data_IF_830194652366
#
_entry.id   IF_830194652366
#
_cell.length_a   1.000
_cell.length_b   1.000
_cell.length_c   1.000
_cell.angle_alpha   90.00
_cell.angle_beta   90.00
_cell.angle_gamma   90.00
#
_symmetry.space_group_name_H-M   'P 1'
#
loop_
_entity.id
_entity.type
_entity.pdbx_description
1 polymer ?
#
# COMPACT_ATOMS: atom_id res chain seq x y z
N UNK A 1 38.20 -3.48 -37.35
CA UNK A 1 37.30 -3.82 -35.84
C UNK A 1 36.93 -2.58 -34.83
N UNK A 2 35.79 -2.50 -34.47
CA UNK A 2 35.50 -1.13 -34.00
C UNK A 2 35.64 -1.76 -32.30
N UNK A 3 36.34 -0.44 -31.70
CA UNK A 3 36.85 -0.62 -30.99
C UNK A 3 35.56 -0.08 -30.18
N UNK A 4 34.40 -0.68 -29.57
CA UNK A 4 33.30 -0.49 -28.18
C UNK A 4 33.93 -0.53 -27.37
N UNK A 5 34.20 0.62 -26.42
CA UNK A 5 34.37 1.19 -25.34
C UNK A 5 33.15 0.43 -24.00
N UNK A 6 33.47 -0.06 -23.11
CA UNK A 6 32.33 -0.94 -21.96
C UNK A 6 31.48 0.08 -21.57
N UNK A 7 30.18 0.10 -21.26
CA UNK A 7 29.24 0.93 -21.09
C UNK A 7 29.82 1.46 -19.60
N UNK A 8 30.40 2.72 -19.50
CA UNK A 8 30.42 3.41 -18.14
C UNK A 8 29.08 3.13 -17.10
N UNK A 9 29.11 2.51 -16.36
CA UNK A 9 27.84 2.28 -15.14
C UNK A 9 28.10 3.52 -14.63
N UNK A 10 26.91 4.42 -15.09
CA UNK A 10 26.65 5.75 -14.71
C UNK A 10 26.31 5.58 -13.09
N UNK A 11 27.23 6.30 -12.40
CA UNK A 11 27.16 6.45 -10.97
C UNK A 11 25.61 6.75 -10.40
N UNK A 12 24.92 5.83 -9.44
CA UNK A 12 24.26 6.13 -8.97
C UNK A 12 23.56 8.00 -9.04
N UNK A 13 22.51 8.37 -9.39
CA UNK A 13 22.06 9.55 -9.49
C UNK A 13 22.11 10.33 -8.07
N UNK A 14 22.04 11.61 -7.99
CA UNK A 14 22.23 12.40 -7.00
C UNK A 14 20.62 11.88 -5.87
N UNK A 15 21.25 11.61 -4.47
CA UNK A 15 19.89 11.02 -3.86
C UNK A 15 19.61 9.86 -3.76
N UNK A 16 20.11 8.62 -4.42
CA UNK A 16 19.96 7.65 -4.53
C UNK A 16 20.21 6.97 -2.71
N UNK A 17 21.30 7.04 -2.29
CA UNK A 17 21.58 6.72 -1.25
C UNK A 17 20.10 6.85 -0.03
N UNK A 18 20.07 7.87 -0.28
CA UNK A 18 18.95 8.58 0.72
C UNK A 18 17.68 7.91 0.56
N UNK A 19 17.63 7.44 -1.08
CA UNK A 19 16.05 7.23 -1.24
C UNK A 19 16.08 5.45 -0.73
N UNK A 20 17.29 4.63 -1.04
CA UNK A 20 17.43 3.45 -0.76
C UNK A 20 17.57 3.39 1.13
N UNK A 21 17.93 4.42 2.04
CA UNK A 21 17.68 4.74 2.91
C UNK A 21 16.55 4.44 3.54
N UNK A 22 15.14 5.45 2.71
CA UNK A 22 13.57 5.52 3.28
C UNK A 22 13.83 3.82 3.09
N UNK A 23 14.01 3.16 2.01
CA UNK A 23 13.39 1.90 1.67
C UNK A 23 13.80 0.61 2.63
N UNK A 24 15.17 0.86 3.24
CA UNK A 24 15.61 0.18 4.26
C UNK A 24 14.94 0.33 5.53
N UNK A 25 14.45 1.92 6.20
CA UNK A 25 13.83 2.16 6.88
C UNK A 25 12.47 1.34 7.08
N UNK A 26 12.01 1.60 6.26
CA UNK A 26 10.44 0.69 6.11
C UNK A 26 10.71 -0.97 6.04
N UNK A 27 11.59 -1.87 5.71
CA UNK A 27 12.18 -2.95 5.62
C UNK A 27 12.40 -3.20 7.36
N UNK A 28 13.20 -2.36 8.00
CA UNK A 28 13.62 -2.20 9.46
C UNK A 28 12.33 -2.41 10.36
N UNK A 29 11.19 -1.23 10.08
CA UNK A 29 10.10 -0.84 10.80
C UNK A 29 9.01 -2.47 10.91
N UNK A 30 9.35 -2.87 9.54
CA UNK A 30 8.45 -4.87 9.42
C UNK A 30 8.82 -5.67 9.98
N UNK A 31 9.96 -5.68 9.99
CA UNK A 31 10.86 -6.91 11.03
C UNK A 31 11.14 -6.58 12.19
N UNK A 32 10.33 -5.01 12.90
CA UNK A 32 10.94 -4.92 13.82
C UNK A 32 9.42 -5.10 14.76
N UNK A 33 8.15 -5.05 13.81
CA UNK A 33 7.23 -5.29 14.73
C UNK A 33 6.38 -6.90 14.34
N UNK A 34 7.15 -7.00 13.51
CA UNK A 34 7.51 -9.09 13.29
C UNK A 34 7.86 -9.60 14.76
N UNK A 35 9.29 -9.30 14.75
CA UNK A 35 9.65 -9.28 15.65
C UNK A 35 8.93 -8.93 17.14
N UNK A 36 8.36 -8.08 17.80
CA UNK A 36 7.43 -7.84 18.61
C UNK A 36 6.07 -8.35 18.64
N UNK A 37 5.99 -9.01 17.69
CA UNK A 37 4.39 -10.06 17.74
C UNK A 37 4.66 -11.20 17.67
N UNK A 38 6.12 -11.92 17.41
CA UNK A 38 6.72 -12.67 17.89
C UNK A 38 6.37 -13.77 19.49
N UNK A 39 6.18 -12.54 20.02
CA UNK A 39 5.97 -12.51 21.83
C UNK A 39 4.42 -12.26 21.56
N UNK A 40 3.37 -11.95 21.11
CA UNK A 40 1.99 -11.97 21.39
C UNK A 40 1.32 -13.60 20.73
N UNK A 41 0.22 -13.93 21.42
CA UNK A 41 -0.58 -14.92 21.42
C UNK A 41 -1.71 -14.59 20.13
N UNK A 42 -1.72 -13.43 19.69
CA UNK A 42 -2.37 -13.61 18.95
C UNK A 42 -1.85 -13.35 17.42
N UNK A 43 -1.33 -13.60 16.60
CA UNK A 43 -0.33 -13.45 14.94
C UNK A 43 -1.34 -12.32 14.07
N UNK A 44 -2.50 -11.58 14.62
CA UNK A 44 -3.55 -11.39 13.37
C UNK A 44 -2.64 -9.93 12.81
N UNK A 45 -1.69 -9.26 13.76
CA UNK A 45 -1.78 -8.13 13.35
C UNK A 45 0.15 -7.49 12.47
N UNK A 46 0.98 -8.86 12.35
CA UNK A 46 1.61 -8.93 11.18
C UNK A 46 1.59 -8.12 10.10
N UNK A 47 0.12 -8.60 9.22
CA UNK A 47 -0.65 -7.83 8.01
C UNK A 47 -0.78 -6.80 8.16
N UNK A 48 -1.57 -5.77 9.17
CA UNK A 48 -2.04 -4.85 9.39
C UNK A 48 -1.22 -3.85 9.65
N UNK A 49 -0.07 -4.07 10.06
CA UNK A 49 1.74 -3.36 10.20
C UNK A 49 2.18 -3.44 8.82
N UNK A 50 2.64 -4.27 8.14
CA UNK A 50 3.12 -3.86 6.89
C UNK A 50 2.46 -3.43 5.96
N UNK A 51 0.79 -3.52 6.18
CA UNK A 51 0.06 -2.52 5.12
C UNK A 51 0.31 -1.09 6.05
N UNK A 52 0.48 -0.67 7.02
CA UNK A 52 0.50 0.65 7.44
C UNK A 52 1.77 1.10 6.99
N UNK A 53 3.00 0.28 7.32
CA UNK A 53 4.73 1.14 6.82
C UNK A 53 4.52 0.86 5.75
N UNK A 54 3.90 0.32 4.74
CA UNK A 54 3.88 0.45 3.11
C UNK A 54 2.98 1.53 2.47
N UNK A 55 2.19 2.08 3.51
CA UNK A 55 1.34 3.05 3.28
C UNK A 55 1.88 4.22 3.59
N UNK A 56 2.89 4.33 4.41
CA UNK A 56 3.16 5.23 5.34
C UNK A 56 4.40 5.89 4.28
N UNK A 57 5.23 4.39 3.76
CA UNK A 57 6.11 4.77 2.88
C UNK A 57 5.49 5.83 1.88
N UNK A 58 4.70 4.69 0.78
CA UNK A 58 4.24 5.49 0.00
C UNK A 58 4.06 7.26 -0.11
N UNK A 59 3.28 7.31 0.84
CA UNK A 59 3.04 8.70 1.60
C UNK A 59 3.74 9.99 1.43
N UNK A 60 5.15 9.75 2.21
CA UNK A 60 6.32 10.59 2.34
C UNK A 60 6.58 10.62 1.20
N UNK A 61 6.55 9.61 -0.30
CA UNK A 61 7.04 9.80 -1.47
C UNK A 61 6.11 10.24 -2.60
N UNK A 62 5.03 10.20 -2.34
CA UNK A 62 3.72 10.77 -3.72
C UNK A 62 3.74 12.69 -3.66
N UNK A 63 3.33 12.54 -4.67
CA UNK A 63 2.79 14.24 -4.77
C UNK A 63 2.10 14.72 -3.65
N UNK A 64 1.42 15.75 -3.47
CA UNK A 64 0.80 15.63 -2.12
C UNK A 64 -0.93 15.73 -2.69
N UNK A 65 -1.22 16.08 -3.82
CA UNK A 65 -2.25 15.74 -5.03
C UNK A 65 -2.81 14.41 -4.39
N UNK A 66 -1.63 13.47 -3.94
CA UNK A 66 -2.07 11.94 -3.65
C UNK A 66 -2.23 11.26 -2.38
N UNK A 67 -3.18 11.09 -1.93
CA UNK A 67 -3.42 10.39 -0.28
C UNK A 67 -3.31 8.60 -0.72
N UNK A 68 -2.84 8.00 0.46
CA UNK A 68 -3.08 7.15 0.46
C UNK A 68 -3.28 6.42 1.67
N UNK A 69 -4.72 5.27 1.67
CA UNK A 69 -5.22 4.84 3.07
C UNK A 69 -5.70 3.47 2.21
N UNK A 70 -6.33 2.61 3.53
CA UNK A 70 -6.82 1.02 2.85
C UNK A 70 -8.21 1.41 2.94
N UNK A 71 -8.70 0.82 2.77
CA UNK A 71 -10.75 0.62 2.81
C UNK A 71 -11.12 0.00 2.10
N UNK A 72 -12.14 1.00 1.14
CA UNK A 72 -13.38 0.62 0.32
C UNK A 72 -13.30 1.36 -1.08
N UNK A 73 -13.55 0.81 -2.16
CA UNK A 73 -13.60 1.15 -3.11
C UNK A 73 -15.14 1.19 -3.64
N UNK A 74 -15.70 2.23 -3.85
CA UNK A 74 -17.42 2.75 -3.94
C UNK A 74 -17.51 2.46 -5.53
N UNK A 75 -17.92 2.00 -6.23
CA UNK A 75 -18.07 1.96 -8.02
C UNK A 75 -19.90 1.57 -7.90
N UNK A 76 -20.78 2.78 -9.31
CA UNK A 76 -21.58 2.70 -9.41
C UNK A 76 -22.34 1.70 -9.98
N UNK A 77 -23.67 1.53 -9.50
CA UNK A 77 -24.31 -0.07 -10.09
C UNK A 77 -23.82 -1.43 -9.85
N UNK A 78 -23.06 -1.43 -7.99
CA UNK A 78 -23.20 -2.35 -7.56
C UNK A 78 -23.81 -2.41 -6.73
N UNK A 79 -24.54 -3.30 -6.18
CA UNK A 79 -25.44 -3.76 -5.24
C UNK A 79 -25.64 -3.69 -4.23
N UNK A 80 -26.22 -2.97 -3.10
CA UNK A 80 -25.93 -3.18 -1.88
C UNK A 80 -26.24 -4.17 -0.98
N UNK A 81 -26.37 -5.95 -1.85
CA UNK A 81 -25.94 -6.56 -1.29
C UNK A 81 -24.42 -7.64 -1.45
N UNK A 82 -23.99 -7.29 -2.21
CA UNK A 82 -22.26 -7.15 -2.60
C UNK A 82 -21.65 -7.18 -1.10
N UNK A 83 -20.81 -7.49 -1.00
CA UNK A 83 -19.72 -7.91 0.01
C UNK A 83 -18.92 -6.60 -0.56
N UNK A 84 -18.94 -5.74 0.33
CA UNK A 84 -17.69 -4.64 0.21
C UNK A 84 -16.52 -5.48 0.36
N UNK A 85 -15.68 -5.24 -0.55
CA UNK A 85 -13.76 -5.24 -0.42
C UNK A 85 -13.20 -4.29 0.06
N UNK A 86 -12.77 -4.53 1.34
CA UNK A 86 -11.29 -4.55 1.83
C UNK A 86 -9.87 -4.32 1.22
N UNK A 87 -9.33 -3.06 0.92
CA UNK A 87 -8.52 -3.32 0.05
C UNK A 87 -6.89 -2.67 0.90
N UNK A 88 -5.58 -3.25 0.99
CA UNK A 88 -4.94 -2.72 1.88
C UNK A 88 -4.06 -1.29 1.39
N UNK A 89 -4.21 -1.06 0.04
CA UNK A 89 -3.47 0.11 -0.08
C UNK A 89 -4.60 0.61 -1.22
N UNK A 90 -5.14 1.71 -1.10
CA UNK A 90 -5.47 3.03 -2.15
C UNK A 90 -4.97 3.93 -2.36
N UNK A 91 -4.56 4.51 -3.76
CA UNK A 91 -3.79 5.72 -3.70
C UNK A 91 -4.66 6.64 -4.89
N UNK A 92 -5.36 7.62 -4.14
CA UNK A 92 -6.11 8.23 -4.66
C UNK A 92 -6.24 9.82 -4.57
N UNK A 93 -6.89 10.60 -5.38
CA UNK A 93 -6.60 11.85 -5.65
C UNK A 93 -6.91 13.11 -4.33
N UNK A 94 -6.32 12.76 -3.36
CA UNK A 94 -6.97 14.02 -2.00
C UNK A 94 -7.67 15.35 -2.67
N UNK A 95 -7.35 15.96 -3.74
CA UNK A 95 -7.68 17.62 -3.81
C UNK A 95 -9.17 17.15 -4.12
N UNK A 96 -9.76 16.60 -5.29
CA UNK A 96 -10.82 16.41 -5.65
C UNK A 96 -12.07 15.25 -5.13
N UNK A 97 -11.13 14.28 -4.48
CA UNK A 97 -11.81 13.20 -4.32
C UNK A 97 -13.16 13.34 -2.74
N UNK A 98 -14.41 13.10 -2.55
CA UNK A 98 -14.75 13.07 -1.51
C UNK A 98 -14.55 12.00 -1.03
N UNK A 99 -14.85 11.76 0.56
CA UNK A 99 -14.71 10.53 1.55
C UNK A 99 -16.05 10.64 1.79
N UNK A 100 -16.45 9.27 1.32
CA UNK A 100 -17.78 9.02 1.23
C UNK A 100 -18.21 8.71 3.04
N UNK A 101 -17.34 7.88 3.34
CA UNK A 101 -17.29 7.74 4.85
C UNK A 101 -15.76 7.24 5.82
N UNK A 102 -15.91 7.19 6.93
CA UNK A 102 -14.57 6.20 7.83
C UNK A 102 -14.94 5.27 8.57
N UNK A 103 -14.11 4.06 8.23
CA UNK A 103 -14.51 3.36 9.52
C UNK A 103 -13.25 3.13 10.41
N UNK A 104 -13.37 3.81 11.30
CA UNK A 104 -11.88 3.69 12.00
C UNK A 104 -12.41 2.88 13.90
N UNK A 105 -11.81 2.50 14.46
CA UNK A 105 -11.91 2.84 16.23
C UNK A 105 -11.47 3.72 16.29
N UNK A 106 -11.97 4.24 18.00
CA UNK A 106 -11.21 4.93 18.40
C UNK A 106 -9.81 5.22 18.93
N UNK A 107 -8.70 4.35 18.68
CA UNK A 107 -7.61 3.40 19.24
C UNK A 107 -6.72 3.77 18.12
N UNK A 108 -7.40 3.73 16.23
CA UNK A 108 -6.64 3.75 15.41
C UNK A 108 -5.85 4.79 14.89
N UNK A 109 -4.65 4.92 15.00
CA UNK A 109 -3.59 5.95 13.99
C UNK A 109 -4.72 6.29 12.68
N UNK A 110 -4.59 7.51 12.36
CA UNK A 110 -4.48 8.09 11.37
C UNK A 110 -4.66 7.10 9.77
N UNK A 111 -3.37 6.09 9.96
CA UNK A 111 -2.83 5.36 9.00
C UNK A 111 -3.79 3.80 9.43
N UNK A 112 -4.72 3.69 10.47
CA UNK A 112 -5.36 2.87 10.79
C UNK A 112 -6.68 2.94 10.84
N UNK A 113 -7.14 4.05 9.64
CA UNK A 113 -8.39 4.55 9.16
C UNK A 113 -8.19 3.80 8.17
N UNK A 114 -9.80 3.24 7.85
CA UNK A 114 -10.54 2.69 6.46
C UNK A 114 -11.34 3.95 5.95
N UNK A 115 -11.05 4.40 4.31
CA UNK A 115 -11.69 4.88 3.96
C UNK A 115 -12.37 4.69 2.91
N UNK A 116 -13.78 5.30 2.13
CA UNK A 116 -14.31 4.97 1.22
C UNK A 116 -14.15 5.84 0.17
N UNK A 117 -13.89 5.47 -0.78
CA UNK A 117 -13.13 6.53 -1.93
C UNK A 117 -14.24 5.70 -3.02
N UNK A 118 -14.76 7.08 -4.01
CA UNK A 118 -15.39 6.65 -5.32
C UNK A 118 -14.31 6.39 -6.22
N UNK A 119 -14.64 5.07 -7.01
CA UNK A 119 -13.82 4.62 -7.73
C UNK A 119 -12.97 5.50 -9.03
N UNK A 120 -13.89 6.76 -9.50
CA UNK A 120 -13.38 7.82 -10.68
C UNK A 120 -12.39 8.42 -9.80
N UNK A 121 -11.93 8.67 -8.30
CA UNK A 121 -10.99 9.35 -7.79
C UNK A 121 -9.54 8.07 -7.53
N UNK A 122 -10.10 7.00 -7.38
CA UNK A 122 -9.14 5.95 -7.37
C UNK A 122 -7.77 5.54 -8.57
N UNK A 123 -6.35 6.12 -8.41
CA UNK A 123 -5.26 5.73 -9.33
C UNK A 123 -4.87 4.41 -9.57
N UNK A 124 -4.48 4.04 -8.26
CA UNK A 124 -3.51 2.63 -8.05
C UNK A 124 -4.49 1.61 -6.70
N UNK A 125 -4.42 0.70 -6.75
CA UNK A 125 -4.58 -0.33 -5.69
C UNK A 125 -3.56 -1.45 -5.71
N UNK A 126 -2.98 -1.59 -4.39
CA UNK A 126 -1.89 -2.63 -4.19
C UNK A 126 -2.29 -3.57 -2.82
N UNK A 127 -2.24 -4.91 -3.05
CA UNK A 127 -2.44 -5.91 -2.44
C UNK A 127 -0.88 -5.99 -1.54
N UNK A 128 -0.31 -6.40 -0.31
CA UNK A 128 0.43 -6.73 0.22
C UNK A 128 0.47 -7.69 1.44
N UNK A 129 1.42 -8.05 0.95
CA UNK A 129 2.05 -9.59 1.46
C UNK A 129 3.05 -9.72 1.80
N UNK A 130 3.80 -10.31 2.85
CA UNK A 130 4.31 -10.67 3.80
C UNK A 130 5.83 -11.52 3.18
N UNK A 131 5.21 -12.07 1.64
CA UNK A 131 6.42 -13.16 1.21
C UNK A 131 5.49 -12.82 -0.28
N UNK A 132 6.82 -12.82 -1.44
CA UNK A 132 6.35 -13.25 -2.79
C UNK A 132 6.74 -14.32 -3.08
N UNK A 133 5.42 -15.35 -3.43
CA UNK A 133 5.32 -16.52 -3.82
C UNK A 133 3.92 -17.05 -4.80
N UNK A 134 4.16 -17.98 -5.28
CA UNK A 134 2.97 -18.16 -6.31
C UNK A 134 1.21 -18.30 -5.39
N UNK A 135 1.37 -18.29 -3.97
CA UNK A 135 0.55 -18.88 -3.22
C UNK A 135 -0.55 -17.29 -2.94
N UNK A 136 1.00 -16.22 -2.42
CA UNK A 136 0.43 -15.02 -1.76
C UNK A 136 0.08 -14.13 -3.61
N UNK A 137 1.00 -14.37 -4.80
CA UNK A 137 0.60 -13.84 -5.77
C UNK A 137 -0.82 -13.90 -6.56
N UNK A 138 -0.82 -15.55 -6.61
CA UNK A 138 -2.81 -16.02 -6.92
C UNK A 138 -3.71 -14.85 -5.77
N UNK A 139 -3.26 -15.01 -4.50
CA UNK A 139 -4.58 -14.40 -3.84
C UNK A 139 -4.16 -12.93 -4.14
N UNK A 140 -3.64 -12.56 -4.28
CA UNK A 140 -3.30 -10.62 -4.67
C UNK A 140 -4.26 -10.56 -6.03
N UNK A 141 -3.80 -11.49 -6.97
CA UNK A 141 -4.45 -11.44 -8.51
C UNK A 141 -6.30 -11.22 -7.87
N UNK A 142 -6.51 -12.45 -7.16
CA UNK A 142 -7.81 -12.45 -7.13
C UNK A 142 -8.58 -11.23 -5.93
N UNK A 143 -7.85 -10.92 -5.23
CA UNK A 143 -8.27 -9.78 -4.36
C UNK A 143 -8.39 -8.53 -5.34
N UNK A 144 -7.12 -8.28 -6.06
CA UNK A 144 -7.77 -7.02 -6.79
C UNK A 144 -8.83 -7.54 -8.26
N UNK A 145 -9.21 -9.02 -8.55
CA UNK A 145 -10.16 -8.94 -9.43
C UNK A 145 -11.07 -8.69 -9.24
N UNK A 146 -11.78 -8.49 -7.63
CA UNK A 146 -12.73 -8.02 -6.84
C UNK A 146 -13.09 -6.41 -7.29
N UNK A 147 -12.16 -6.06 -7.87
CA UNK A 147 -12.75 -4.77 -7.59
C UNK A 147 -13.43 -4.57 -9.38
N UNK A 148 -14.74 -3.72 -9.53
CA UNK A 148 -15.43 -3.52 -10.59
C UNK A 148 -15.45 -1.98 -10.99
N UNK A 149 -14.56 -1.69 -11.63
CA UNK A 149 -14.62 0.34 -12.18
C UNK A 149 -16.00 0.81 -12.75
#
# INVERSE_FOLDING_TARGET
MSNEKPLQRQLASQGWKQFLAAKTRMLAAYDLAKDMENNKLVKVRHGLVAEAEFRKWLSEFLPKRYAVTAGYIISPGISSKDHMVHYDVIVYDQLESPVLWVEGNPDSSNQGQSLAIPVEYVHAVFEVKSAFNRRSGKNAVNQLSKLKP
#
